data_IF_483964214654
#
_entry.id   IF_483964214654
#
_cell.length_a   1.000
_cell.length_b   1.000
_cell.length_c   1.000
_cell.angle_alpha   90.00
_cell.angle_beta   90.00
_cell.angle_gamma   90.00
#
_symmetry.space_group_name_H-M   'P 1'
#
loop_
_entity.id
_entity.type
_entity.pdbx_description
1 polymer ?
#
# COMPACT_ATOMS: atom_id res chain seq x y z
N UNK A 1 -33.06 -20.12 -28.89
CA UNK A 1 -33.03 -21.69 -29.08
C UNK A 1 -32.27 -22.26 -28.47
N UNK A 2 -31.42 -22.63 -27.24
CA UNK A 2 -31.23 -23.94 -27.39
C UNK A 2 -30.14 -23.53 -26.00
N UNK A 3 -30.92 -24.14 -24.86
CA UNK A 3 -30.87 -24.55 -23.13
C UNK A 3 -29.51 -25.69 -23.53
N UNK A 4 -28.99 -25.60 -22.40
CA UNK A 4 -28.05 -26.67 -21.87
C UNK A 4 -27.33 -26.36 -20.59
N UNK A 5 -28.45 -27.04 -19.57
CA UNK A 5 -28.19 -27.31 -18.53
C UNK A 5 -27.17 -28.66 -18.80
N UNK A 6 -26.88 -29.33 -17.21
CA UNK A 6 -26.39 -30.55 -16.49
C UNK A 6 -25.00 -30.04 -15.51
N UNK A 7 -24.54 -30.33 -14.65
CA UNK A 7 -24.88 -31.46 -13.82
C UNK A 7 -24.68 -31.22 -12.50
N UNK A 8 -24.88 -31.34 -11.41
CA UNK A 8 -24.80 -31.70 -10.16
C UNK A 8 -23.61 -33.44 -9.98
N UNK A 9 -22.37 -32.95 -9.23
CA UNK A 9 -21.94 -34.04 -9.02
C UNK A 9 -21.83 -33.62 -7.38
N UNK A 10 -22.42 -34.41 -6.15
CA UNK A 10 -22.06 -34.38 -4.89
C UNK A 10 -21.67 -36.14 -4.70
N UNK A 11 -20.26 -36.00 -3.42
CA UNK A 11 -19.67 -36.65 -3.35
C UNK A 11 -18.93 -36.77 -1.57
N UNK A 12 -19.70 -36.46 -0.93
CA UNK A 12 -20.00 -37.84 0.07
C UNK A 12 -18.32 -38.08 0.90
N UNK A 13 -18.02 -37.50 2.17
CA UNK A 13 -18.04 -37.99 3.02
C UNK A 13 -16.78 -39.11 3.04
N UNK A 14 -16.20 -39.32 4.29
CA UNK A 14 -15.29 -40.66 4.38
C UNK A 14 -14.48 -40.00 6.15
N UNK A 15 -15.05 -40.36 7.13
CA UNK A 15 -14.60 -39.95 8.55
C UNK A 15 -13.55 -41.49 8.81
N UNK A 16 -12.48 -41.58 9.34
CA UNK A 16 -12.01 -42.33 9.86
C UNK A 16 -11.29 -41.46 11.10
N UNK A 17 -11.50 -42.08 12.00
CA UNK A 17 -11.18 -42.15 13.61
C UNK A 17 -10.14 -43.29 13.76
N UNK A 18 -9.10 -43.18 14.26
CA UNK A 18 -8.16 -43.90 14.54
C UNK A 18 -7.17 -43.36 15.62
N UNK A 19 -7.49 -43.49 17.07
CA UNK A 19 -7.52 -43.22 17.96
C UNK A 19 -6.22 -44.90 17.71
N UNK A 20 -5.18 -43.98 18.45
CA UNK A 20 -3.99 -44.92 18.72
C UNK A 20 -2.71 -43.80 19.79
N UNK A 21 -2.71 -44.18 21.08
CA UNK A 21 -1.91 -44.31 22.12
C UNK A 21 -0.28 -44.97 22.03
N UNK A 22 0.77 -43.90 22.24
CA UNK A 22 1.91 -44.82 21.95
C UNK A 22 2.89 -43.83 21.90
N UNK A 23 3.88 -43.36 22.90
CA UNK A 23 4.85 -43.37 22.69
C UNK A 23 6.37 -42.39 21.91
N UNK A 24 6.64 -41.41 22.30
CA UNK A 24 8.36 -40.97 22.14
C UNK A 24 9.32 -41.31 20.87
N UNK A 25 9.55 -40.19 20.46
CA UNK A 25 10.89 -39.72 19.98
C UNK A 25 10.71 -38.74 19.24
N UNK A 26 11.86 -37.48 19.69
CA UNK A 26 11.62 -36.14 19.41
C UNK A 26 12.36 -36.03 18.13
N UNK A 27 11.19 -35.37 17.18
CA UNK A 27 11.92 -34.59 16.30
C UNK A 27 11.10 -33.52 16.22
N UNK A 28 12.38 -32.82 16.21
CA UNK A 28 12.53 -31.14 15.88
C UNK A 28 11.79 -30.67 14.74
N UNK A 29 10.61 -30.00 15.16
CA UNK A 29 9.73 -29.51 14.51
C UNK A 29 10.44 -28.33 13.99
N UNK A 30 11.69 -27.71 13.08
CA UNK A 30 11.37 -25.98 13.20
C UNK A 30 10.16 -25.02 12.47
N UNK A 31 9.92 -24.01 13.75
CA UNK A 31 8.73 -23.63 13.27
C UNK A 31 8.76 -23.13 11.67
N UNK A 32 7.52 -23.17 11.09
CA UNK A 32 6.78 -22.13 9.60
C UNK A 32 7.16 -21.26 10.32
N UNK A 33 7.75 -20.21 10.53
CA UNK A 33 7.65 -18.63 9.98
C UNK A 33 6.17 -18.50 9.35
N UNK A 34 5.06 -18.49 9.25
CA UNK A 34 4.75 -17.78 8.27
C UNK A 34 5.13 -16.41 8.69
N UNK A 35 5.95 -15.92 7.71
CA UNK A 35 5.96 -14.23 7.97
C UNK A 35 4.67 -13.15 7.96
N UNK A 36 4.00 -13.02 8.73
CA UNK A 36 3.49 -12.05 9.38
C UNK A 36 4.23 -10.58 8.47
N UNK A 37 3.75 -10.15 7.49
CA UNK A 37 4.28 -8.60 6.74
C UNK A 37 4.54 -8.05 7.97
N UNK A 38 5.72 -7.35 7.95
CA UNK A 38 6.18 -6.80 9.10
C UNK A 38 5.35 -5.55 9.10
N UNK A 39 4.39 -5.15 10.07
CA UNK A 39 3.51 -3.95 10.09
C UNK A 39 4.54 -2.76 9.86
N UNK A 40 4.45 -2.08 8.70
CA UNK A 40 5.17 -0.84 8.47
C UNK A 40 5.61 0.19 9.87
N UNK A 41 6.95 0.40 9.72
CA UNK A 41 7.50 1.06 11.24
C UNK A 41 7.43 2.85 10.77
N UNK A 42 6.66 2.84 9.87
CA UNK A 42 6.31 4.72 9.60
C UNK A 42 5.33 4.66 10.44
N UNK A 43 5.03 6.25 10.90
CA UNK A 43 3.26 6.80 11.27
C UNK A 43 3.04 7.59 10.07
N UNK A 44 1.22 7.82 10.39
CA UNK A 44 0.91 8.02 9.56
C UNK A 44 0.17 9.50 10.55
N UNK A 45 0.14 11.00 9.57
CA UNK A 45 -0.64 11.81 10.07
C UNK A 45 -1.30 11.86 9.33
N UNK A 46 -2.75 11.84 9.67
CA UNK A 46 -3.82 12.55 8.56
C UNK A 46 -4.26 13.48 8.89
N UNK A 47 -4.03 14.16 9.91
CA UNK A 47 -4.13 15.79 9.72
C UNK A 47 -5.47 15.80 10.29
N UNK A 48 -6.47 17.65 9.67
CA UNK A 48 -7.90 17.39 9.47
C UNK A 48 -8.39 17.67 8.62
N UNK A 49 -9.03 17.45 7.97
CA UNK A 49 -9.65 17.16 6.37
C UNK A 49 -10.99 17.35 6.77
N UNK A 50 -11.58 18.32 5.95
CA UNK A 50 -13.22 18.43 5.51
C UNK A 50 -13.51 17.62 4.18
N UNK A 51 -13.07 17.28 3.46
CA UNK A 51 -12.96 17.23 1.73
C UNK A 51 -12.97 15.34 2.01
N UNK A 52 -11.71 14.64 2.76
CA UNK A 52 -11.69 13.10 2.81
C UNK A 52 -11.71 12.79 3.66
N UNK A 53 -12.88 11.43 3.85
CA UNK A 53 -12.60 10.67 5.01
C UNK A 53 -10.86 9.81 4.96
N UNK A 54 -10.86 9.29 6.13
CA UNK A 54 -9.43 8.53 6.67
C UNK A 54 -9.47 7.12 5.43
N UNK A 55 -10.48 6.74 5.20
CA UNK A 55 -10.46 5.48 3.95
C UNK A 55 -10.23 6.50 2.92
N UNK A 56 -10.44 7.07 2.45
CA UNK A 56 -9.98 8.18 0.76
C UNK A 56 -8.46 7.94 1.34
N UNK A 57 -8.00 8.58 2.41
CA UNK A 57 -6.53 8.77 2.72
C UNK A 57 -5.58 7.77 2.51
N UNK A 58 -6.52 6.14 3.03
CA UNK A 58 -5.60 4.85 3.58
C UNK A 58 -5.18 4.56 1.79
N UNK A 59 -6.55 4.70 1.64
CA UNK A 59 -6.67 4.35 -0.33
C UNK A 59 -5.80 4.96 -1.57
N UNK A 60 -5.37 6.64 -0.77
CA UNK A 60 -4.29 7.35 -1.47
C UNK A 60 -2.99 6.56 -1.22
N UNK A 61 -2.49 6.74 0.35
CA UNK A 61 -1.56 5.89 0.74
C UNK A 61 -0.76 4.68 0.54
N UNK A 62 -2.15 3.79 -0.02
CA UNK A 62 -1.56 2.65 -0.94
C UNK A 62 -1.09 2.89 -1.62
N UNK A 63 -1.48 3.80 -3.11
CA UNK A 63 -1.07 4.36 -4.07
C UNK A 63 0.51 5.01 -4.13
N UNK A 64 1.06 5.46 -3.33
CA UNK A 64 1.88 5.99 -2.83
C UNK A 64 3.00 5.10 -2.22
N UNK A 65 2.20 4.03 -1.85
CA UNK A 65 3.73 2.95 -0.66
C UNK A 65 3.67 1.94 -2.45
N UNK A 66 2.54 1.68 -2.94
CA UNK A 66 3.33 1.00 -4.34
C UNK A 66 4.10 0.95 -4.82
N UNK A 67 4.37 2.93 -5.10
CA UNK A 67 5.57 3.43 -5.83
C UNK A 67 6.83 3.45 -5.20
N UNK A 68 6.39 3.90 -3.70
CA UNK A 68 7.50 4.01 -2.77
C UNK A 68 8.47 2.87 -2.61
N UNK A 69 8.14 1.67 -1.76
CA UNK A 69 8.35 0.38 -1.87
C UNK A 69 9.14 -0.04 -2.96
N UNK A 70 9.24 0.49 -4.50
CA UNK A 70 10.34 0.30 -5.29
C UNK A 70 11.53 0.86 -5.40
N UNK A 71 11.35 1.64 -4.37
CA UNK A 71 12.74 3.09 -4.40
C UNK A 71 13.91 2.38 -3.27
N UNK A 72 13.45 1.52 -2.50
CA UNK A 72 14.80 0.52 -1.53
C UNK A 72 15.16 1.70 -0.34
N UNK A 73 14.27 3.00 0.19
CA UNK A 73 14.08 4.01 0.84
C UNK A 73 13.46 3.36 2.10
N UNK A 74 13.83 4.00 3.14
CA UNK A 74 12.85 3.76 4.62
C UNK A 74 12.00 4.86 5.06
N UNK A 75 10.81 4.28 4.47
CA UNK A 75 9.60 5.38 4.91
C UNK A 75 9.52 5.90 6.49
N UNK A 76 9.71 6.51 7.14
CA UNK A 76 9.32 7.73 8.46
C UNK A 76 8.22 7.91 8.38
N UNK A 77 7.73 8.42 7.70
CA UNK A 77 6.20 9.83 8.02
C UNK A 77 5.20 9.75 6.66
N UNK A 78 4.03 9.70 6.71
CA UNK A 78 3.25 10.10 5.66
C UNK A 78 2.31 11.06 6.30
N UNK A 79 2.20 12.12 5.93
CA UNK A 79 1.44 13.18 6.29
C UNK A 79 0.34 13.78 5.39
N UNK A 80 -1.05 14.26 5.25
CA UNK A 80 -2.30 14.50 5.24
C UNK A 80 -1.51 16.33 4.63
N UNK A 81 -2.03 16.65 3.43
CA UNK A 81 -1.49 18.54 3.58
C UNK A 81 -2.84 19.19 3.26
N UNK A 82 -3.68 19.82 4.01
CA UNK A 82 -4.67 20.41 3.95
C UNK A 82 -3.95 21.83 2.45
N UNK A 83 -3.19 22.31 2.98
CA UNK A 83 -2.10 23.05 2.23
C UNK A 83 -2.24 22.39 0.64
N UNK A 84 -1.52 21.74 0.33
CA UNK A 84 -1.25 21.33 -0.90
C UNK A 84 -2.70 20.72 -1.09
N UNK A 85 -3.45 20.26 -1.16
CA UNK A 85 -4.18 19.67 -0.95
C UNK A 85 -5.56 20.54 -1.43
N UNK A 86 -5.48 21.88 -1.19
CA UNK A 86 -6.16 23.18 -1.37
C UNK A 86 -5.93 23.29 -3.05
N UNK A 87 -4.58 22.93 -3.59
CA UNK A 87 -4.02 23.88 -5.08
C UNK A 87 -4.09 21.99 -5.83
N UNK A 88 -4.34 20.92 -5.19
CA UNK A 88 -3.76 19.90 -6.03
C UNK A 88 -4.65 19.36 -7.10
N UNK A 89 -6.00 19.78 -7.42
CA UNK A 89 -6.63 19.68 -8.43
C UNK A 89 -6.33 20.71 -9.84
N UNK A 90 -6.11 21.91 -8.87
CA UNK A 90 -5.40 22.62 -10.61
C UNK A 90 -3.95 21.87 -10.89
N UNK A 91 -2.79 21.48 -10.19
CA UNK A 91 -1.85 21.31 -10.03
C UNK A 91 -2.04 20.27 -11.06
N UNK A 92 -2.23 19.05 -10.72
CA UNK A 92 -2.49 17.67 -11.41
C UNK A 92 -3.17 17.81 -12.83
N UNK A 93 -4.08 18.22 -13.24
CA UNK A 93 -4.80 18.91 -14.46
C UNK A 93 -4.41 19.92 -15.09
N UNK A 94 -3.25 20.75 -14.68
CA UNK A 94 -2.27 21.36 -15.54
C UNK A 94 -1.03 20.61 -15.85
N UNK A 95 -1.06 19.26 -15.93
CA UNK A 95 -0.05 18.47 -16.04
C UNK A 95 -0.08 17.20 -17.18
N UNK A 96 -1.83 18.07 -17.36
CA UNK A 96 -2.69 17.03 -18.59
C UNK A 96 -3.47 16.18 -17.99
N UNK A 97 -4.02 16.12 -16.48
CA UNK A 97 -4.84 14.97 -16.87
C UNK A 97 -6.31 15.75 -16.53
N UNK A 98 -7.61 14.86 -16.47
CA UNK A 98 -8.57 15.58 -16.25
C UNK A 98 -9.75 14.97 -15.08
N UNK A 99 -9.11 15.19 -13.88
CA UNK A 99 -9.94 15.02 -12.37
C UNK A 99 -10.62 15.52 -12.13
N UNK A 100 -11.87 15.48 -10.98
CA UNK A 100 -12.60 15.72 -10.35
C UNK A 100 -12.24 15.71 -9.43
N UNK A 101 -11.68 15.15 -8.11
CA UNK A 101 -10.45 15.20 -7.42
C UNK A 101 -9.29 15.30 -6.97
N UNK A 102 -8.46 15.55 -5.96
CA UNK A 102 -7.14 15.54 -6.12
C UNK A 102 -6.85 15.82 -4.57
N UNK A 103 -5.64 14.87 -3.83
CA UNK A 103 -5.64 14.66 -2.55
C UNK A 103 -3.37 14.97 -3.09
N UNK A 104 -3.70 15.58 -1.97
CA UNK A 104 -1.88 15.98 -1.50
C UNK A 104 -1.41 15.48 0.16
N UNK A 105 0.28 14.59 -0.06
CA UNK A 105 0.56 13.96 0.97
C UNK A 105 2.29 14.26 0.42
N UNK A 106 3.01 14.70 2.01
CA UNK A 106 4.10 14.97 2.77
C UNK A 106 4.19 13.48 3.34
N UNK A 107 5.68 13.37 3.02
CA UNK A 107 6.62 12.40 3.95
C UNK A 107 7.98 12.94 4.21
N UNK A 108 8.33 11.92 5.01
CA UNK A 108 9.75 11.89 5.25
C UNK A 108 10.66 10.49 5.40
N UNK A 109 12.05 10.38 5.08
CA UNK A 109 12.36 9.25 4.01
C UNK A 109 13.73 9.31 4.41
N UNK A 110 14.40 8.06 4.59
CA UNK A 110 16.04 8.10 4.55
C UNK A 110 16.32 6.92 3.34
N UNK A 111 17.36 7.45 2.70
CA UNK A 111 17.33 6.86 1.48
C UNK A 111 18.52 5.44 1.71
N UNK A 112 18.20 4.64 0.63
CA UNK A 112 19.50 3.69 1.21
C UNK A 112 21.30 3.98 1.59
N UNK A 113 21.92 3.59 2.92
CA UNK A 113 22.83 3.99 2.97
C UNK A 113 23.76 3.76 2.10
N UNK A 114 23.73 1.85 1.19
CA UNK A 114 24.50 1.71 0.22
C UNK A 114 23.36 1.18 -1.14
N UNK A 115 24.02 1.08 -2.08
CA UNK A 115 23.11 0.15 -3.26
C UNK A 115 24.21 0.40 -4.40
N UNK A 116 24.01 -0.82 -5.29
CA UNK A 116 24.37 -1.19 -6.18
C UNK A 116 23.93 -0.97 -7.46
N UNK A 117 22.70 -0.40 -7.42
CA UNK A 117 21.81 0.51 -8.03
C UNK A 117 21.82 2.01 -8.24
N UNK A 118 22.26 2.54 -9.74
CA UNK A 118 21.78 3.84 -10.05
C UNK A 118 20.77 4.36 -9.61
N UNK A 119 20.55 4.78 -8.70
CA UNK A 119 19.52 5.43 -8.16
C UNK A 119 19.32 7.24 -7.96
N UNK A 120 18.38 7.58 -8.27
CA UNK A 120 18.14 9.39 -8.37
C UNK A 120 18.55 9.69 -6.77
N UNK A 121 18.54 9.06 -5.77
CA UNK A 121 19.24 9.63 -4.47
C UNK A 121 20.35 10.06 -4.33
N UNK A 122 20.59 10.89 -3.17
CA UNK A 122 21.91 10.72 -2.15
C UNK A 122 22.03 9.45 -1.50
N UNK A 123 22.83 9.26 -1.01
CA UNK A 123 22.71 8.03 -0.52
C UNK A 123 23.03 8.38 1.02
N UNK A 124 22.58 7.62 2.20
CA UNK A 124 22.65 8.07 3.48
C UNK A 124 21.83 9.58 3.73
N UNK A 125 20.70 9.59 3.20
CA UNK A 125 20.17 11.21 3.48
C UNK A 125 18.65 10.87 3.71
N UNK A 126 18.29 12.00 4.72
CA UNK A 126 16.93 11.91 5.09
C UNK A 126 16.41 13.06 4.19
N UNK A 127 15.44 12.68 3.42
CA UNK A 127 14.54 13.16 3.02
C UNK A 127 13.25 14.09 3.60
N UNK A 128 12.78 15.27 3.77
CA UNK A 128 11.67 16.17 4.41
C UNK A 128 11.01 16.42 3.47
N UNK A 129 9.37 16.68 3.89
CA UNK A 129 8.59 17.14 3.45
C UNK A 129 8.07 16.97 1.95
N UNK A 130 8.75 15.81 1.46
CA UNK A 130 8.70 15.23 0.29
C UNK A 130 7.01 15.32 -0.62
N UNK A 131 6.51 15.66 -1.56
CA UNK A 131 5.37 15.98 -1.63
C UNK A 131 5.05 14.52 -2.98
N UNK A 132 3.34 14.66 -2.58
CA UNK A 132 2.97 13.49 -3.31
C UNK A 132 1.41 14.15 -4.22
N UNK A 133 1.64 13.74 -4.93
CA UNK A 133 -0.32 14.31 -5.95
C UNK A 133 -1.02 12.94 -6.55
N UNK A 134 -1.67 13.11 -5.80
CA UNK A 134 -3.13 11.67 -6.42
C UNK A 134 -4.20 12.86 -7.14
N UNK A 135 -4.86 12.08 -8.02
CA UNK A 135 -5.88 12.70 -8.77
C UNK A 135 -6.84 11.36 -8.85
N UNK A 136 -8.36 11.06 -8.53
CA UNK A 136 -9.12 10.61 -9.22
C UNK A 136 -10.65 11.44 -9.66
N UNK A 137 -11.31 10.67 -10.27
CA UNK A 137 -12.77 10.88 -10.62
C UNK A 137 -14.11 9.72 -9.98
N UNK A 138 -14.61 11.00 -9.69
CA UNK A 138 -15.78 10.84 -8.28
C UNK A 138 -15.27 9.64 -7.53
N UNK A 139 -16.13 8.45 -6.88
CA UNK A 139 -15.47 7.46 -6.17
C UNK A 139 -14.38 6.45 -6.67
N UNK A 140 -14.12 6.91 -7.80
CA UNK A 140 -13.14 5.91 -8.60
C UNK A 140 -11.93 5.60 -7.75
N UNK A 141 -10.62 4.66 -7.97
CA UNK A 141 -9.35 4.57 -7.51
C UNK A 141 -8.59 5.83 -7.59
N UNK A 142 -7.80 5.83 -6.68
CA UNK A 142 -6.69 6.85 -6.87
C UNK A 142 -5.65 6.65 -7.62
N UNK A 143 -5.22 7.63 -8.48
CA UNK A 143 -4.20 7.87 -9.35
C UNK A 143 -2.68 8.94 -9.46
N UNK A 144 -1.77 7.91 -8.66
CA UNK A 144 -0.44 9.27 -8.50
C UNK A 144 -0.52 9.95 -10.10
N UNK A 145 -0.30 10.91 -9.97
CA UNK A 145 0.37 11.52 -10.77
C UNK A 145 1.48 12.05 -10.85
N UNK A 146 2.17 12.62 -9.52
CA UNK A 146 4.11 13.20 -9.72
C UNK A 146 3.79 13.30 -8.09
N UNK A 147 5.16 13.18 -7.95
CA UNK A 147 6.22 13.19 -6.65
C UNK A 147 7.14 14.18 -6.62
N UNK A 148 7.36 14.96 -5.76
CA UNK A 148 8.80 15.61 -5.62
C UNK A 148 8.63 16.95 -4.70
N UNK A 149 9.74 17.95 -5.09
CA UNK A 149 9.94 19.11 -4.37
C UNK A 149 8.90 20.21 -5.08
#
# INVERSE_FOLDING_TARGET
MKKIAILLALALVLMVACVGCGNEDAATSEPVVTGEPAAASYTIDYGESNTYTKDDMDAAIDKIMEEFNGWGCEMHEISYSEELTGTALEYVNSLGNSFDQAIAFKTNFHSPVETDEVTAWELDTEYEDYQWYLGRNGSGEWTLVTWGY
#
